data_IF_723955147294
#
_entry.id   IF_723955147294
#
_cell.length_a   1.000
_cell.length_b   1.000
_cell.length_c   1.000
_cell.angle_alpha   90.00
_cell.angle_beta   90.00
_cell.angle_gamma   90.00
#
_symmetry.space_group_name_H-M   'P 1'
#
loop_
_entity.id
_entity.type
_entity.pdbx_description
1 polymer ?
#
# COMPACT_ATOMS: atom_id res chain seq x y z
N UNK A 1 -25.04 7.35 1.61
CA UNK A 1 -23.53 6.73 2.16
C UNK A 1 -23.19 7.99 3.06
N UNK A 2 -22.77 7.16 4.19
CA UNK A 2 -21.88 8.30 5.25
C UNK A 2 -20.34 8.14 4.65
N UNK A 3 -19.44 9.45 5.66
CA UNK A 3 -18.29 9.28 5.34
C UNK A 3 -17.77 8.13 5.07
N UNK A 4 -18.14 7.75 6.69
CA UNK A 4 -17.45 6.16 7.15
C UNK A 4 -17.58 5.04 6.24
N UNK A 5 -18.44 5.03 5.53
CA UNK A 5 -19.57 3.86 4.65
C UNK A 5 -18.54 4.27 3.27
N UNK A 6 -17.88 5.51 2.60
CA UNK A 6 -17.12 5.74 1.42
C UNK A 6 -15.94 5.69 1.98
N UNK A 7 -15.36 6.22 3.46
CA UNK A 7 -13.74 5.89 3.65
C UNK A 7 -13.34 4.06 3.51
N UNK A 8 -14.55 3.20 4.21
CA UNK A 8 -14.47 1.67 4.21
C UNK A 8 -14.29 0.97 2.71
N UNK A 9 -15.38 1.74 1.68
CA UNK A 9 -15.36 1.20 0.79
C UNK A 9 -13.98 1.51 -0.39
N UNK A 10 -13.64 2.67 -0.26
CA UNK A 10 -11.79 3.23 -0.62
C UNK A 10 -11.07 2.09 0.07
N UNK A 11 -10.69 2.02 1.05
CA UNK A 11 -9.77 1.17 1.69
C UNK A 11 -10.23 -0.29 0.82
N UNK A 12 -11.27 -0.71 1.29
CA UNK A 12 -10.90 -2.22 0.49
C UNK A 12 -10.70 -2.37 -1.36
N UNK A 13 -11.40 -1.08 -1.61
CA UNK A 13 -10.59 -0.85 -3.47
C UNK A 13 -9.33 -0.62 -3.53
N UNK A 14 -8.78 0.07 -2.86
CA UNK A 14 -7.08 0.45 -2.94
C UNK A 14 -6.50 -0.97 -2.39
N UNK A 15 -7.18 -1.24 -1.38
CA UNK A 15 -6.31 -3.01 -1.01
C UNK A 15 -6.61 -4.21 -2.54
N UNK A 16 -7.66 -4.05 -2.89
CA UNK A 16 -8.03 -4.91 -3.98
C UNK A 16 -7.00 -4.69 -5.07
N UNK A 17 -7.20 -3.14 -5.55
CA UNK A 17 -5.40 -2.67 -6.13
C UNK A 17 -4.47 -2.83 -6.10
N UNK A 18 -4.40 -2.83 -5.00
CA UNK A 18 -2.64 -3.19 -4.40
C UNK A 18 -2.13 -4.76 -4.86
N UNK A 19 -3.50 -5.78 -4.61
CA UNK A 19 -3.46 -7.20 -4.34
C UNK A 19 -3.43 -7.08 -5.97
N UNK A 20 -4.11 -6.86 -6.47
CA UNK A 20 -4.20 -7.20 -8.50
C UNK A 20 -2.83 -6.84 -8.89
N UNK A 21 -1.72 -5.89 -8.40
CA UNK A 21 -0.81 -5.55 -9.04
C UNK A 21 0.55 -6.10 -8.08
N UNK A 22 0.39 -7.22 -6.97
CA UNK A 22 1.23 -7.32 -6.59
C UNK A 22 0.86 -8.90 -7.19
N UNK A 23 -0.31 -9.60 -7.81
CA UNK A 23 -0.41 -10.90 -8.31
C UNK A 23 0.67 -11.03 -9.33
N UNK A 24 0.97 -9.79 -10.48
CA UNK A 24 2.10 -10.15 -11.46
C UNK A 24 3.20 -9.80 -11.10
N UNK A 25 3.41 -9.24 -10.01
CA UNK A 25 4.94 -8.74 -9.44
C UNK A 25 5.67 -10.17 -9.19
N UNK A 26 4.97 -10.91 -8.58
CA UNK A 26 5.38 -11.98 -7.51
C UNK A 26 5.42 -12.91 -8.73
N UNK A 27 4.58 -13.04 -9.48
CA UNK A 27 4.84 -14.06 -10.99
C UNK A 27 5.89 -13.82 -11.60
N UNK A 28 6.11 -12.30 -11.87
CA UNK A 28 7.45 -12.30 -13.02
C UNK A 28 8.35 -12.14 -11.81
N UNK A 29 9.05 -11.81 -10.30
CA UNK A 29 9.68 -12.07 -9.87
C UNK A 29 9.98 -13.89 -9.70
N UNK A 30 9.37 -14.40 -9.46
CA UNK A 30 9.17 -15.97 -9.17
C UNK A 30 9.83 -16.57 -10.69
N UNK A 31 9.11 -16.10 -11.52
CA UNK A 31 9.23 -17.39 -13.10
C UNK A 31 9.78 -16.61 -14.02
N UNK A 32 9.74 -15.13 -14.24
CA UNK A 32 10.66 -14.28 -14.88
C UNK A 32 11.78 -13.62 -14.84
N UNK A 33 12.62 -13.78 -13.24
CA UNK A 33 13.68 -13.31 -12.94
C UNK A 33 14.98 -13.96 -13.62
N UNK A 34 15.97 -12.95 -14.33
CA UNK A 34 17.30 -13.15 -14.75
C UNK A 34 18.34 -13.80 -14.00
N UNK A 35 19.22 -14.83 -14.65
CA UNK A 35 20.61 -15.26 -13.66
C UNK A 35 21.21 -13.75 -12.71
N UNK A 36 20.99 -12.55 -13.39
CA UNK A 36 21.77 -11.47 -12.93
C UNK A 36 21.28 -11.39 -11.27
N UNK A 37 20.16 -11.16 -11.20
CA UNK A 37 19.25 -10.77 -10.37
C UNK A 37 18.73 -12.13 -9.47
N UNK A 38 19.15 -13.74 -9.60
CA UNK A 38 18.66 -13.92 -9.36
C UNK A 38 19.23 -14.95 -7.65
N UNK A 39 20.05 -14.16 -7.67
CA UNK A 39 20.65 -14.57 -6.23
C UNK A 39 20.26 -13.39 -5.25
N UNK A 40 19.31 -11.98 -5.89
CA UNK A 40 18.51 -11.83 -4.80
C UNK A 40 16.92 -11.71 -4.92
N UNK A 41 16.98 -12.35 -5.68
CA UNK A 41 15.39 -13.43 -5.86
C UNK A 41 14.31 -13.40 -4.13
N UNK A 42 14.92 -13.86 -3.41
CA UNK A 42 14.34 -14.36 -2.18
C UNK A 42 14.38 -13.44 -1.36
N UNK A 43 15.43 -12.37 -1.69
CA UNK A 43 14.98 -11.01 -0.28
C UNK A 43 14.03 -10.12 -1.20
N UNK A 44 13.87 -10.14 -2.34
CA UNK A 44 12.82 -9.16 -3.15
C UNK A 44 11.38 -9.82 -2.77
N UNK A 45 11.44 -11.41 -2.61
CA UNK A 45 10.01 -11.94 -2.50
C UNK A 45 9.76 -11.56 -1.27
N UNK A 46 11.05 -11.83 0.08
CA UNK A 46 10.32 -11.74 1.08
C UNK A 46 10.36 -10.16 1.76
N UNK A 47 11.14 -9.41 1.09
CA UNK A 47 10.37 -8.31 1.11
C UNK A 47 9.23 -7.79 0.77
N UNK A 48 8.73 -8.06 -0.71
CA UNK A 48 7.31 -7.43 -0.84
C UNK A 48 6.53 -8.93 -0.19
N UNK A 49 6.51 -9.81 0.18
CA UNK A 49 5.86 -11.02 0.82
C UNK A 49 5.22 -10.06 2.22
N UNK A 50 6.36 -9.52 3.18
CA UNK A 50 6.31 -8.66 4.65
C UNK A 50 5.27 -7.26 4.20
N UNK A 51 5.39 -6.93 2.88
CA UNK A 51 4.50 -5.79 2.44
C UNK A 51 3.01 -6.25 2.60
N UNK A 52 2.74 -7.30 1.69
CA UNK A 52 1.37 -7.44 1.29
C UNK A 52 0.73 -8.34 2.83
N UNK A 53 1.32 -8.68 3.06
CA UNK A 53 1.23 -9.19 4.83
C UNK A 53 0.98 -7.84 5.25
N UNK A 54 1.44 -6.92 5.35
CA UNK A 54 1.37 -5.81 5.84
C UNK A 54 -0.23 -5.25 5.69
N UNK A 55 -0.25 -4.86 4.62
CA UNK A 55 -1.31 -4.04 4.17
C UNK A 55 -2.69 -5.08 3.92
N UNK A 56 -2.68 -6.28 3.69
CA UNK A 56 -3.87 -7.09 4.15
C UNK A 56 -3.98 -7.07 5.93
N UNK A 57 -2.98 -7.06 6.76
CA UNK A 57 -3.24 -6.92 8.20
C UNK A 57 -4.26 -5.15 8.47
N UNK A 58 -3.49 -4.23 7.82
CA UNK A 58 -3.98 -3.11 8.17
C UNK A 58 -5.28 -2.83 7.50
N UNK A 59 -5.38 -3.28 6.27
CA UNK A 59 -7.08 -2.92 5.80
C UNK A 59 -8.17 -3.95 6.25
N UNK A 60 -7.52 -5.13 6.24
CA UNK A 60 -8.98 -6.48 6.31
C UNK A 60 -9.03 -6.03 7.81
N UNK A 61 -7.74 -6.55 8.62
CA UNK A 61 -7.90 -6.77 10.31
C UNK A 61 -7.85 -5.66 10.83
N UNK A 62 -7.69 -4.70 10.75
CA UNK A 62 -7.48 -3.07 11.74
C UNK A 62 -8.62 -2.41 11.01
N UNK A 63 -8.48 -2.03 9.52
CA UNK A 63 -9.45 -0.83 9.28
C UNK A 63 -9.78 0.42 10.01
N UNK A 64 -8.62 1.13 10.02
CA UNK A 64 -8.97 2.31 10.64
C UNK A 64 -9.17 3.37 10.25
N UNK A 65 -10.93 3.53 10.67
CA UNK A 65 -11.50 4.88 10.20
C UNK A 65 -11.26 6.28 11.21
N UNK A 66 -11.00 7.53 10.82
CA UNK A 66 -10.73 8.77 11.34
C UNK A 66 -12.35 9.12 11.69
N UNK A 67 -12.77 9.15 12.61
CA UNK A 67 -14.06 10.01 13.27
C UNK A 67 -13.75 11.28 13.72
N UNK A 68 -13.83 12.34 13.34
CA UNK A 68 -14.22 13.67 13.96
C UNK A 68 -14.72 13.89 14.87
N UNK A 69 -15.11 13.90 16.06
CA UNK A 69 -15.75 14.72 17.36
C UNK A 69 -15.63 15.96 17.56
N UNK A 70 -16.68 16.84 17.51
CA UNK A 70 -16.67 18.46 17.55
C UNK A 70 -15.63 19.16 18.78
N UNK A 71 -14.82 17.98 19.82
CA UNK A 71 -13.86 18.46 20.17
C UNK A 71 -12.55 17.36 19.73
N UNK A 72 -12.73 16.25 19.48
CA UNK A 72 -11.79 15.29 19.06
C UNK A 72 -11.84 14.58 18.29
N UNK A 73 -10.22 14.15 17.81
CA UNK A 73 -9.96 12.85 16.81
C UNK A 73 -9.85 11.68 17.56
N UNK A 74 -10.98 11.19 17.05
CA UNK A 74 -10.91 9.45 17.52
C UNK A 74 -10.49 8.78 16.27
N UNK A 75 -9.71 7.51 16.08
CA UNK A 75 -9.97 6.23 15.01
C UNK A 75 -10.21 5.46 15.70
N UNK A 76 -11.43 4.69 14.98
CA UNK A 76 -11.97 3.54 15.43
C UNK A 76 -11.86 2.52 14.28
N UNK A 77 -11.52 1.15 14.81
CA UNK A 77 -10.77 0.25 14.17
C UNK A 77 -12.29 -0.54 13.76
N UNK A 78 -12.63 -0.96 12.70
CA UNK A 78 -14.05 -1.50 11.93
C UNK A 78 -13.31 -2.85 11.54
N UNK A 79 -12.25 -3.56 11.31
CA UNK A 79 -12.00 -4.37 10.64
C UNK A 79 -11.90 -5.50 11.47
N UNK A 80 -11.58 -7.02 10.77
CA UNK A 80 -12.22 -8.39 11.32
C UNK A 80 -11.83 -7.98 13.22
N UNK A 81 -10.97 -7.31 13.74
CA UNK A 81 -10.26 -7.69 15.00
C UNK A 81 -11.26 -7.16 15.82
N UNK A 82 -12.21 -6.08 14.93
CA UNK A 82 -13.43 -5.49 16.16
C UNK A 82 -14.30 -7.01 16.42
N UNK A 83 -14.49 -7.88 15.73
CA UNK A 83 -14.90 -9.10 16.03
C UNK A 83 -14.55 -9.64 17.19
N UNK A 84 -13.54 -9.75 17.26
CA UNK A 84 -12.61 -10.65 18.23
C UNK A 84 -12.33 -10.32 20.31
N UNK A 85 -13.25 -8.59 20.45
CA UNK A 85 -13.69 -8.37 21.79
C UNK A 85 -12.00 -7.32 21.97
N UNK A 86 -12.15 -6.72 22.36
CA UNK A 86 -11.17 -5.65 23.52
C UNK A 86 -9.63 -6.05 23.34
N UNK A 87 -9.41 -7.39 23.91
CA UNK A 87 -7.72 -7.55 24.01
C UNK A 87 -7.27 -8.14 23.03
N UNK A 88 -7.96 -8.85 22.36
CA UNK A 88 -7.06 -9.09 20.44
C UNK A 88 -6.94 -7.76 19.70
N UNK A 89 -8.05 -7.15 19.76
CA UNK A 89 -7.77 -5.47 19.49
C UNK A 89 -6.51 -4.84 19.62
N UNK A 90 -6.55 -4.83 21.27
CA UNK A 90 -5.29 -3.98 21.29
C UNK A 90 -3.84 -4.67 20.98
N UNK A 91 -3.98 -5.91 21.16
CA UNK A 91 -2.69 -6.56 20.55
C UNK A 91 -2.70 -6.43 18.93
N UNK A 92 -3.61 -6.69 18.35
CA UNK A 92 -3.68 -6.62 16.74
C UNK A 92 -2.93 -5.13 16.56
N UNK A 93 -3.25 -3.46 17.15
CA UNK A 93 -2.80 -2.56 16.95
C UNK A 93 -1.55 -2.45 17.25
N UNK A 94 -1.17 -3.05 18.24
CA UNK A 94 0.60 -3.10 19.04
C UNK A 94 1.39 -3.64 17.84
N UNK A 95 0.93 -4.64 17.67
CA UNK A 95 1.97 -5.52 16.48
C UNK A 95 1.74 -5.11 15.12
N UNK A 96 0.51 -4.23 14.89
CA UNK A 96 0.39 -3.66 13.29
C UNK A 96 1.45 -2.26 13.63
N UNK A 97 1.84 -1.89 14.95
CA UNK A 97 2.84 -0.87 15.28
C UNK A 97 3.81 -0.97 14.91
N UNK A 98 4.45 -2.47 15.93
CA UNK A 98 5.98 -2.63 15.33
C UNK A 98 6.14 -2.99 14.07
N UNK A 99 5.41 -3.41 13.56
CA UNK A 99 5.91 -4.28 12.11
C UNK A 99 5.65 -2.38 11.11
N UNK A 100 4.91 -1.89 11.63
CA UNK A 100 5.00 -0.31 10.67
C UNK A 100 6.34 -0.12 11.13
N UNK A 101 6.61 0.48 11.96
CA UNK A 101 7.74 1.10 12.71
C UNK A 101 9.11 0.17 12.32
N UNK A 102 9.35 -0.93 12.09
CA UNK A 102 10.15 -2.11 11.82
C UNK A 102 10.56 -2.27 10.07
N UNK A 103 9.50 -1.94 9.43
CA UNK A 103 9.49 -1.63 7.89
C UNK A 103 10.20 -0.23 7.55
N UNK A 104 9.29 0.80 8.38
CA UNK A 104 9.59 2.60 8.35
C UNK A 104 10.97 2.68 8.39
N UNK A 105 11.78 2.06 9.37
CA UNK A 105 13.46 1.98 9.93
C UNK A 105 14.07 1.37 8.50
N UNK A 106 13.16 0.71 7.87
CA UNK A 106 14.12 -0.23 6.63
C UNK A 106 14.09 0.46 5.48
N UNK A 107 13.11 1.38 4.91
CA UNK A 107 12.97 2.06 4.51
C UNK A 107 13.06 3.64 4.77
N UNK A 108 13.79 3.78 5.80
CA UNK A 108 13.73 5.32 6.32
C UNK A 108 14.05 6.44 5.14
N UNK A 109 14.99 6.00 3.80
CA UNK A 109 15.41 7.36 2.66
C UNK A 109 13.86 7.38 2.13
N UNK A 110 13.24 6.59 1.60
CA UNK A 110 11.25 6.84 0.68
C UNK A 110 10.46 7.71 1.69
N UNK A 111 10.15 7.37 3.04
CA UNK A 111 9.09 8.04 3.90
C UNK A 111 9.31 9.16 4.24
N UNK A 112 10.65 9.54 4.45
CA UNK A 112 11.46 11.28 4.29
C UNK A 112 10.58 11.91 2.92
N UNK A 113 10.46 11.66 2.24
CA UNK A 113 9.72 12.22 0.82
C UNK A 113 8.19 12.65 1.03
N UNK A 114 7.50 11.08 1.17
CA UNK A 114 6.24 10.84 0.78
C UNK A 114 5.49 10.88 1.59
N UNK A 115 6.13 10.42 3.25
CA UNK A 115 5.39 10.20 4.52
C UNK A 115 5.46 12.10 5.25
N UNK A 116 6.79 12.54 5.17
CA UNK A 116 7.53 13.54 6.19
C UNK A 116 6.52 14.75 5.38
N UNK A 117 6.75 14.93 3.79
CA UNK A 117 5.96 16.22 3.75
C UNK A 117 4.62 16.18 3.92
N UNK A 118 3.70 15.02 3.42
CA UNK A 118 1.84 15.16 3.71
C UNK A 118 2.23 15.83 5.20
N UNK A 119 2.81 14.37 6.15
CA UNK A 119 2.65 14.64 7.74
C UNK A 119 2.89 16.55 7.49
N UNK A 120 3.91 17.06 7.34
CA UNK A 120 3.76 18.70 7.51
C UNK A 120 2.89 19.35 6.76
N UNK A 121 2.33 19.19 5.87
CA UNK A 121 1.26 19.78 5.25
C UNK A 121 0.11 19.36 6.24
N UNK A 122 -0.22 18.88 6.62
CA UNK A 122 -1.24 17.83 7.38
C UNK A 122 -1.34 18.61 8.78
N UNK A 123 -0.25 18.71 9.70
CA UNK A 123 0.42 20.02 10.54
C UNK A 123 0.09 21.31 10.16
N UNK A 124 0.10 21.76 9.00
CA UNK A 124 0.38 23.41 8.79
C UNK A 124 -1.44 23.29 8.71
N UNK A 125 -2.34 22.32 7.83
CA UNK A 125 -3.62 22.48 7.65
C UNK A 125 -4.33 22.54 9.37
N UNK A 126 -3.93 21.73 10.16
CA UNK A 126 -4.39 21.45 11.44
C UNK A 126 -3.96 22.83 11.93
N UNK A 127 -3.03 23.60 11.63
CA UNK A 127 -2.80 24.93 12.70
C UNK A 127 -3.75 25.98 12.35
N UNK A 128 -3.94 26.05 11.14
CA UNK A 128 -4.89 27.30 10.60
C UNK A 128 -6.32 27.07 10.54
N UNK A 129 -6.62 25.90 10.81
CA UNK A 129 -8.17 25.15 11.09
C UNK A 129 -8.45 25.06 9.98
N UNK A 130 -8.28 24.77 8.65
CA UNK A 130 -9.15 24.57 7.32
C UNK A 130 -9.96 24.09 7.12
N UNK A 131 -10.79 24.16 6.59
CA UNK A 131 -12.21 22.83 5.87
C UNK A 131 -12.11 21.83 5.49
N UNK A 132 -10.62 21.74 4.79
CA UNK A 132 -10.08 20.93 4.07
C UNK A 132 -9.35 20.30 4.70
N UNK A 133 -9.70 19.98 5.94
CA UNK A 133 -8.43 19.21 7.31
C UNK A 133 -9.39 17.70 6.16
N UNK A 134 -10.26 17.40 6.49
CA UNK A 134 -10.77 16.33 6.23
C UNK A 134 -10.29 15.31 4.97
N UNK A 135 -10.18 16.10 3.74
CA UNK A 135 -9.65 15.34 2.63
C UNK A 135 -7.93 15.70 2.58
N UNK A 136 -7.15 16.45 3.16
CA UNK A 136 -5.69 15.91 3.48
C UNK A 136 -5.67 14.90 4.54
N UNK A 137 -6.58 15.08 5.62
CA UNK A 137 -6.06 13.90 6.61
C UNK A 137 -6.89 12.36 6.02
N UNK A 138 -7.41 12.24 5.04
CA UNK A 138 -8.10 10.83 4.58
C UNK A 138 -6.80 11.11 3.54
N UNK A 139 -6.18 11.82 2.56
CA UNK A 139 -5.53 11.86 1.60
C UNK A 139 -3.96 11.16 2.19
N UNK A 140 -3.83 11.74 3.35
CA UNK A 140 -2.26 11.04 3.84
C UNK A 140 -2.38 9.93 5.06
N UNK A 141 -3.51 9.97 4.86
CA UNK A 141 -4.00 8.05 5.38
C UNK A 141 -3.72 7.43 4.48
N UNK A 142 -3.59 7.38 2.95
CA UNK A 142 -3.61 6.67 1.23
C UNK A 142 -2.15 6.72 1.43
N UNK A 143 -1.39 7.35 1.40
CA UNK A 143 0.02 8.18 1.25
C UNK A 143 0.74 6.62 1.59
N UNK A 144 1.02 5.87 2.22
CA UNK A 144 1.72 4.63 2.64
C UNK A 144 1.27 3.45 1.18
N UNK A 145 -0.12 3.70 0.76
CA UNK A 145 0.05 2.82 -0.51
C UNK A 145 0.16 3.45 -1.96
N UNK A 146 0.20 4.55 -1.85
CA UNK A 146 0.65 5.19 -2.99
C UNK A 146 2.42 5.41 -2.93
N UNK A 147 3.26 5.24 -1.67
CA UNK A 147 4.52 4.84 -1.88
C UNK A 147 4.65 3.59 -2.01
N UNK A 148 3.70 2.83 -1.74
CA UNK A 148 4.43 1.00 -2.17
C UNK A 148 3.85 1.11 -3.51
N UNK A 149 2.70 1.33 -4.44
CA UNK A 149 2.81 1.58 -5.93
C UNK A 149 3.81 2.36 -6.36
N UNK A 150 4.47 3.74 -6.48
CA UNK A 150 5.71 4.14 -6.43
C UNK A 150 6.44 3.18 -6.30
N UNK A 151 6.83 2.97 -5.15
CA UNK A 151 8.06 1.91 -5.54
C UNK A 151 8.10 0.91 -6.22
N UNK A 152 6.92 0.22 -6.48
CA UNK A 152 6.57 -1.26 -7.68
C UNK A 152 6.64 -0.71 -8.95
N UNK A 153 6.32 0.21 -8.84
CA UNK A 153 6.06 0.95 -10.15
C UNK A 153 7.72 1.78 -10.78
N UNK A 154 8.48 2.27 -10.00
CA UNK A 154 9.70 2.21 -10.16
C UNK A 154 10.48 1.23 -10.43
N UNK A 155 11.16 0.14 -9.57
CA UNK A 155 11.12 -0.65 -9.72
C UNK A 155 11.47 -1.36 -11.00
N UNK A 156 9.74 -1.33 -11.89
CA UNK A 156 9.39 -1.90 -12.54
C UNK A 156 9.74 -1.04 -13.58
N UNK A 157 10.03 0.05 -13.82
CA UNK A 157 10.23 1.05 -15.21
C UNK A 157 11.88 1.53 -15.03
N UNK A 158 12.48 1.21 -13.71
CA UNK A 158 14.10 1.82 -13.79
C UNK A 158 15.27 0.44 -13.86
N UNK A 159 14.61 -0.50 -13.43
CA UNK A 159 15.38 -1.96 -13.32
C UNK A 159 15.08 -2.10 -14.56
N UNK A 160 15.86 -2.30 -15.41
CA UNK A 160 15.98 -2.77 -17.24
C UNK A 160 16.10 -3.98 -16.85
N UNK A 161 16.15 -5.19 -16.68
CA UNK A 161 15.89 -6.39 -16.41
C UNK A 161 14.06 -6.29 -16.52
N UNK A 162 13.12 -6.00 -15.56
CA UNK A 162 11.83 -6.02 -15.29
C UNK A 162 11.72 -5.28 -16.17
N UNK A 163 11.79 -4.06 -16.27
CA UNK A 163 11.02 -3.15 -17.84
C UNK A 163 11.62 -4.30 -19.08
N UNK A 164 12.24 -5.18 -19.37
CA UNK A 164 12.43 -6.09 -20.63
C UNK A 164 11.62 -6.79 -20.69
N UNK A 165 11.47 -7.34 -19.65
CA UNK A 165 10.57 -8.70 -19.11
C UNK A 165 8.72 -7.85 -18.77
N UNK A 166 8.26 -6.79 -18.48
CA UNK A 166 6.84 -6.01 -18.76
C UNK A 166 6.49 -5.86 -20.22
N UNK A 167 7.98 -5.16 -21.04
CA UNK A 167 7.59 -4.85 -22.48
C UNK A 167 7.58 -6.01 -23.52
N UNK A 168 8.40 -7.77 -23.31
CA UNK A 168 7.92 -8.65 -23.55
C UNK A 168 6.57 -9.28 -23.22
N UNK A 169 6.34 -9.02 -21.88
CA UNK A 169 4.33 -9.82 -21.68
C UNK A 169 3.58 -8.68 -22.60
N UNK A 170 3.78 -7.22 -22.65
CA UNK A 170 2.46 -6.42 -23.12
C UNK A 170 2.65 -6.50 -24.76
N UNK A 171 3.88 -6.35 -25.73
CA UNK A 171 3.85 -7.27 -26.76
C UNK A 171 3.48 -8.36 -27.47
N UNK A 172 3.86 -9.56 -26.37
CA UNK A 172 3.79 -10.62 -26.99
C UNK A 172 2.55 -11.45 -27.49
N UNK A 173 1.24 -10.23 -26.61
CA UNK A 173 -0.26 -10.43 -27.24
C UNK A 173 -0.50 -10.00 -28.00
N UNK A 174 0.52 -8.77 -28.51
CA UNK A 174 -0.04 -8.18 -29.68
C UNK A 174 0.41 -9.22 -31.10
N UNK A 175 1.22 -9.79 -30.79
CA UNK A 175 1.86 -10.67 -32.21
C UNK A 175 0.78 -12.16 -32.57
N UNK A 176 0.27 -12.48 -31.50
CA UNK A 176 -0.84 -13.82 -30.93
C UNK A 176 -1.99 -13.15 -32.06
N UNK A 177 -2.38 -12.15 -31.76
CA UNK A 177 -4.01 -11.39 -32.27
C UNK A 177 -3.17 -11.36 -34.03
N UNK A 178 -2.41 -10.61 -33.99
CA UNK A 178 -2.20 -10.97 -36.03
C UNK A 178 -1.90 -11.99 -36.84
N UNK A 179 -1.66 -12.88 -36.19
CA UNK A 179 -1.76 -14.33 -36.89
C UNK A 179 -2.15 -15.03 -36.92
N UNK A 180 -4.00 -14.65 -36.53
CA UNK A 180 -5.37 -15.12 -36.64
C UNK A 180 -6.11 -14.30 -37.57
N UNK A 181 -5.41 -13.07 -38.53
CA UNK A 181 -6.16 -12.70 -39.42
C UNK A 181 -5.82 -12.78 -40.93
N UNK A 182 -4.64 -13.43 -40.96
CA UNK A 182 -4.13 -13.89 -42.15
C UNK A 182 -4.35 -15.14 -42.68
#
# INVERSE_FOLDING_TARGET
MTPDDLNSFLNYLFTGLAYSVAIPFFYIVIFKSPSAIRIYRNTILNMASWYIITIGFYSILLQPIYATLPSESCVKFAGLTSYFGREVHVAAVFLAAQRLTTNLVVLLFLPIIFDVIPICILCYMVYIKSDSLYFWVSFTSHTPFWDVMLSFLATLYFVTPYRKAVKKMLWKTNVITSSNNS
#
